data_IF_480185220995
#
_entry.id   IF_480185220995
#
_cell.length_a   1.000
_cell.length_b   1.000
_cell.length_c   1.000
_cell.angle_alpha   90.00
_cell.angle_beta   90.00
_cell.angle_gamma   90.00
#
_symmetry.space_group_name_H-M   'P 1'
#
loop_
_entity.id
_entity.type
_entity.pdbx_description
1 polymer ?
#
# COMPACT_ATOMS: atom_id res chain seq x y z
N UNK A 1 -23.72 -4.30 -50.44
CA UNK A 1 -23.50 -3.13 -50.33
C UNK A 1 -23.01 -3.17 -49.02
N UNK A 2 -21.92 -2.00 -49.38
CA UNK A 2 -20.98 -1.67 -47.92
C UNK A 2 -21.44 -0.83 -47.24
N UNK A 3 -21.55 -0.57 -46.21
CA UNK A 3 -22.01 1.00 -45.27
C UNK A 3 -20.67 0.74 -44.11
N UNK A 4 -19.34 0.98 -44.03
CA UNK A 4 -18.37 1.25 -43.38
C UNK A 4 -19.02 2.50 -43.41
N UNK A 5 -18.99 3.15 -41.94
CA UNK A 5 -18.98 4.18 -41.31
C UNK A 5 -18.28 4.48 -40.47
N UNK A 6 -17.23 5.22 -40.31
CA UNK A 6 -16.08 5.85 -39.65
C UNK A 6 -16.61 6.51 -38.65
N UNK A 7 -16.54 6.57 -37.24
CA UNK A 7 -17.10 7.38 -36.17
C UNK A 7 -15.64 8.03 -35.09
N UNK A 8 -15.21 8.81 -36.07
CA UNK A 8 -14.84 9.71 -35.34
C UNK A 8 -13.40 9.83 -34.31
N UNK A 9 -12.06 9.24 -34.91
CA UNK A 9 -10.81 9.86 -34.25
C UNK A 9 -11.18 11.36 -34.28
N UNK A 10 -11.57 11.67 -32.62
CA UNK A 10 -10.82 12.77 -31.96
C UNK A 10 -10.48 12.89 -30.52
N UNK A 11 -9.91 11.99 -30.02
CA UNK A 11 -9.45 12.23 -28.92
C UNK A 11 -8.24 13.50 -28.81
N UNK A 12 -9.45 14.67 -28.08
CA UNK A 12 -7.67 15.73 -27.74
C UNK A 12 -6.71 14.87 -26.93
N UNK A 13 -5.70 15.75 -26.68
CA UNK A 13 -4.60 15.22 -26.21
C UNK A 13 -5.03 15.77 -24.45
N UNK A 14 -5.39 14.45 -23.90
CA UNK A 14 -5.45 14.94 -22.37
C UNK A 14 -4.68 15.99 -22.26
N UNK A 15 -4.27 17.14 -21.32
CA UNK A 15 -3.71 17.92 -20.64
C UNK A 15 -2.83 17.16 -19.49
N UNK A 16 -2.04 16.18 -20.08
CA UNK A 16 -1.23 15.53 -18.66
C UNK A 16 -0.61 17.19 -17.86
N UNK A 17 -1.02 17.58 -16.69
CA UNK A 17 -0.54 18.29 -15.67
C UNK A 17 0.30 17.49 -15.04
N UNK A 18 1.70 17.77 -15.35
CA UNK A 18 2.79 17.45 -14.87
C UNK A 18 2.57 17.29 -13.50
N UNK A 19 2.91 15.64 -13.30
CA UNK A 19 3.20 15.20 -12.09
C UNK A 19 3.85 15.88 -10.74
N UNK A 20 3.28 16.18 -10.12
CA UNK A 20 3.93 17.26 -8.99
C UNK A 20 4.63 16.74 -7.91
N UNK A 21 5.83 17.02 -7.76
CA UNK A 21 6.76 16.12 -6.36
C UNK A 21 7.09 16.98 -5.49
N UNK A 22 6.49 18.63 -5.17
CA UNK A 22 7.61 19.13 -4.28
C UNK A 22 6.36 19.99 -3.44
N UNK A 23 4.99 19.22 -3.55
CA UNK A 23 3.96 19.59 -2.04
C UNK A 23 4.79 20.38 -1.00
N UNK A 24 4.01 21.38 -0.89
CA UNK A 24 4.17 22.21 0.64
C UNK A 24 3.18 21.30 1.35
N UNK A 25 3.25 21.23 3.05
CA UNK A 25 2.37 20.66 3.90
C UNK A 25 0.37 21.98 3.70
N UNK A 26 1.01 22.80 3.73
CA UNK A 26 0.07 24.13 3.69
C UNK A 26 -1.19 23.69 2.64
N UNK A 27 -0.27 23.21 1.15
CA UNK A 27 -1.16 22.67 0.17
C UNK A 27 -1.79 21.36 -0.11
N UNK A 28 -1.26 21.09 1.29
CA UNK A 28 -2.10 19.36 1.18
C UNK A 28 -3.30 20.03 2.31
N UNK A 29 -2.86 20.44 3.70
CA UNK A 29 -4.03 20.93 4.15
C UNK A 29 -5.29 21.61 3.30
N UNK A 30 -4.89 22.54 2.63
CA UNK A 30 -5.64 23.37 1.61
C UNK A 30 -6.79 22.32 0.91
N UNK A 31 -6.57 20.81 0.50
CA UNK A 31 -6.66 19.84 0.07
C UNK A 31 -8.20 19.58 1.31
N UNK A 32 -7.57 19.08 2.09
CA UNK A 32 -8.43 18.79 3.48
C UNK A 32 -9.29 19.83 3.84
N UNK A 33 -9.02 20.58 3.57
CA UNK A 33 -10.21 21.89 3.57
C UNK A 33 -11.63 22.21 2.66
N UNK A 34 -11.00 21.19 1.77
CA UNK A 34 -11.91 21.57 1.02
C UNK A 34 -13.70 21.33 1.31
N UNK A 35 -14.65 22.24 1.07
CA UNK A 35 -15.76 21.37 0.55
C UNK A 35 -15.86 20.18 0.09
N UNK A 36 -16.34 19.31 0.81
CA UNK A 36 -16.34 17.79 0.59
C UNK A 36 -16.75 17.28 -0.61
N UNK A 37 -17.81 17.52 -0.93
CA UNK A 37 -18.55 17.65 -2.31
C UNK A 37 -17.28 18.36 -3.67
N UNK A 38 -16.73 19.35 -3.47
CA UNK A 38 -15.85 20.06 -4.39
C UNK A 38 -14.38 18.82 -4.52
N UNK A 39 -14.06 18.97 -2.92
CA UNK A 39 -13.22 17.56 -3.15
C UNK A 39 -13.32 16.09 -3.51
N UNK A 40 -14.20 15.96 -4.01
CA UNK A 40 -14.82 14.50 -4.23
C UNK A 40 -14.65 14.65 -5.87
N UNK A 41 -15.43 15.75 -6.12
CA UNK A 41 -15.99 16.20 -7.40
C UNK A 41 -14.31 16.32 -8.70
N UNK A 42 -13.25 16.94 -7.59
CA UNK A 42 -11.66 17.16 -7.78
C UNK A 42 -10.88 15.54 -8.32
N UNK A 43 -11.09 15.28 -7.26
CA UNK A 43 -10.83 13.66 -7.32
C UNK A 43 -11.26 12.68 -8.11
N UNK A 44 -12.41 12.57 -8.26
CA UNK A 44 -13.18 11.86 -9.48
C UNK A 44 -12.71 12.39 -11.20
N UNK A 45 -12.58 13.91 -11.18
CA UNK A 45 -11.89 14.37 -12.39
C UNK A 45 -10.52 13.65 -12.74
N UNK A 46 -9.72 14.22 -11.82
CA UNK A 46 -8.16 13.72 -11.81
C UNK A 46 -8.04 12.18 -12.37
N UNK A 47 -8.93 11.18 -11.83
CA UNK A 47 -8.85 9.68 -11.40
C UNK A 47 -9.62 9.41 -13.02
N UNK A 48 -10.64 9.96 -13.70
CA UNK A 48 -11.03 9.79 -14.84
C UNK A 48 -9.79 10.37 -16.16
N UNK A 49 -8.95 11.17 -15.76
CA UNK A 49 -8.09 11.67 -16.74
C UNK A 49 -6.93 10.64 -16.88
N UNK A 50 -6.88 9.89 -15.86
CA UNK A 50 -5.28 9.17 -15.49
C UNK A 50 -5.92 7.48 -15.82
N UNK A 51 -6.95 6.90 -15.34
CA UNK A 51 -7.70 5.44 -15.09
C UNK A 51 -8.89 5.44 -16.10
N UNK A 52 -8.84 4.36 -16.12
CA UNK A 52 -10.55 3.71 -16.25
C UNK A 52 -11.08 3.63 -15.28
N UNK A 53 -12.37 4.76 -15.18
CA UNK A 53 -13.09 4.69 -13.62
C UNK A 53 -13.61 3.89 -13.06
N UNK A 54 -14.24 2.72 -13.98
CA UNK A 54 -14.99 1.65 -13.58
C UNK A 54 -13.66 0.07 -13.77
N UNK A 55 -12.52 0.26 -14.04
CA UNK A 55 -11.84 -0.52 -13.50
C UNK A 55 -10.69 -0.83 -12.28
N UNK A 56 -10.96 -1.84 -11.41
CA UNK A 56 -10.34 -2.13 -10.05
C UNK A 56 -9.17 -2.99 -10.38
N UNK A 57 -8.22 -2.86 -10.01
CA UNK A 57 -7.43 -3.36 -9.60
C UNK A 57 -7.51 -4.83 -8.17
N UNK A 58 -7.72 -5.88 -8.65
CA UNK A 58 -7.87 -6.89 -7.41
C UNK A 58 -6.07 -7.90 -7.15
N UNK A 59 -5.84 -7.44 -5.88
CA UNK A 59 -4.29 -7.75 -5.03
C UNK A 59 -5.01 -8.73 -3.90
N UNK A 60 -4.84 -10.44 -4.19
CA UNK A 60 -4.86 -10.74 -2.71
C UNK A 60 -3.78 -11.39 -1.96
N UNK A 61 -3.85 -10.73 -1.09
CA UNK A 61 -2.46 -10.98 0.18
C UNK A 61 -2.81 -12.48 0.66
N UNK A 62 -1.78 -13.33 1.35
CA UNK A 62 -1.51 -14.09 1.97
C UNK A 62 -0.06 -14.04 2.77
N UNK A 63 -0.50 -14.09 4.60
CA UNK A 63 0.81 -14.20 5.64
C UNK A 63 1.65 -15.77 4.92
N UNK A 64 2.42 -15.36 4.40
CA UNK A 64 3.17 -16.62 4.17
C UNK A 64 4.33 -16.74 5.88
N UNK A 65 4.66 -16.03 6.65
CA UNK A 65 5.12 -16.33 7.96
C UNK A 65 4.04 -15.15 9.12
N UNK A 66 3.27 -15.98 9.85
CA UNK A 66 2.40 -14.95 11.00
C UNK A 66 2.96 -15.24 12.08
N UNK A 67 2.54 -13.97 13.10
CA UNK A 67 3.07 -13.78 14.54
C UNK A 67 4.68 -13.84 14.36
N UNK A 68 4.79 -13.78 16.12
CA UNK A 68 5.79 -13.23 16.00
C UNK A 68 6.91 -12.50 15.56
N UNK A 69 6.68 -11.39 15.69
CA UNK A 69 6.88 -10.26 14.90
C UNK A 69 7.91 -9.46 15.92
N UNK A 70 9.31 -9.26 15.57
CA UNK A 70 9.92 -8.22 17.19
C UNK A 70 9.40 -7.10 17.21
N UNK A 71 9.11 -6.39 16.14
CA UNK A 71 8.59 -4.77 16.34
C UNK A 71 7.42 -5.06 16.78
N UNK A 72 7.38 -3.27 17.71
CA UNK A 72 6.62 -3.12 18.50
C UNK A 72 5.22 -1.67 17.74
N UNK A 73 5.16 -2.05 16.65
CA UNK A 73 3.73 -1.31 15.80
C UNK A 73 2.46 -1.68 16.92
N UNK A 74 2.01 -0.67 17.05
CA UNK A 74 0.92 -0.02 18.25
C UNK A 74 0.08 -0.69 17.62
N UNK A 75 -0.55 -0.57 16.34
CA UNK A 75 -1.74 -1.42 16.01
C UNK A 75 -1.46 -2.59 15.28
N UNK A 76 -0.15 -2.99 15.57
CA UNK A 76 -0.16 -4.69 14.92
C UNK A 76 -0.37 -6.12 16.03
N UNK A 77 -1.47 -6.93 15.68
CA UNK A 77 -1.65 -8.14 16.21
C UNK A 77 -0.36 -9.11 15.86
N UNK A 78 0.22 -8.90 15.34
CA UNK A 78 1.76 -9.94 15.19
C UNK A 78 2.45 -10.00 15.87
N UNK A 79 2.78 -8.29 16.75
CA UNK A 79 3.88 -8.45 17.42
C UNK A 79 3.83 -9.16 19.04
N UNK A 80 5.35 -9.92 19.02
CA UNK A 80 5.20 -10.07 20.50
C UNK A 80 5.75 -9.47 21.63
N UNK A 81 4.98 -7.87 21.37
CA UNK A 81 4.98 -7.14 22.39
C UNK A 81 3.51 -7.58 23.15
N UNK A 82 2.58 -7.43 22.46
CA UNK A 82 1.02 -7.50 22.87
C UNK A 82 0.83 -9.17 22.87
N UNK A 83 -0.24 -9.35 23.46
CA UNK A 83 -1.64 -10.80 23.75
C UNK A 83 -2.24 -10.25 23.05
N UNK A 84 -2.32 -10.92 21.82
CA UNK A 84 -3.57 -11.11 20.98
C UNK A 84 -4.26 -12.03 20.68
N UNK A 85 -4.02 -13.13 21.25
CA UNK A 85 -4.43 -14.84 20.95
C UNK A 85 -4.03 -15.27 19.39
N UNK A 86 -3.09 -14.54 18.42
CA UNK A 86 -2.77 -14.67 17.47
C UNK A 86 -2.08 -16.39 17.41
N UNK A 87 -2.65 -17.17 16.36
CA UNK A 87 -1.31 -18.32 16.29
C UNK A 87 -0.35 -18.26 15.45
N UNK A 88 0.93 -18.77 15.89
CA UNK A 88 1.84 -18.59 15.24
C UNK A 88 2.24 -19.66 14.13
N UNK A 89 2.47 -18.86 13.52
CA UNK A 89 2.98 -20.21 11.57
C UNK A 89 4.48 -19.76 11.57
N UNK A 90 4.75 -20.75 10.97
CA UNK A 90 6.22 -20.73 10.24
C UNK A 90 6.35 -20.75 9.16
N UNK A 91 7.21 -19.85 8.40
CA UNK A 91 6.97 -19.73 6.99
C UNK A 91 6.91 -20.77 6.35
N UNK A 92 5.39 -20.44 5.81
CA UNK A 92 5.26 -21.48 4.42
C UNK A 92 5.86 -22.46 3.99
N UNK A 93 5.40 -23.90 3.24
CA UNK A 93 5.83 -24.20 1.85
C UNK A 93 5.84 -23.69 0.98
N UNK A 94 6.46 -23.64 -0.16
CA UNK A 94 6.46 -23.52 -1.49
C UNK A 94 4.88 -23.49 -2.13
N UNK A 95 4.77 -24.91 -2.17
CA UNK A 95 4.05 -25.56 -2.61
C UNK A 95 1.80 -24.91 -2.01
N UNK A 96 2.35 -24.74 -0.62
CA UNK A 96 1.11 -24.07 0.12
C UNK A 96 0.73 -22.78 -0.84
N UNK A 97 1.65 -21.91 -0.62
CA UNK A 97 2.07 -20.32 -1.31
C UNK A 97 1.34 -20.72 -2.80
N UNK A 98 2.31 -21.36 -3.75
CA UNK A 98 1.42 -21.45 -5.15
C UNK A 98 0.05 -22.29 -5.03
N UNK A 99 -0.30 -23.51 -4.08
CA UNK A 99 -1.73 -23.14 -4.34
C UNK A 99 -2.65 -22.38 -4.00
N UNK A 100 -2.24 -21.48 -2.92
CA UNK A 100 -3.18 -20.43 -2.85
C UNK A 100 -3.04 -19.05 -4.35
N UNK A 101 -1.87 -19.29 -4.49
CA UNK A 101 -1.56 -18.46 -5.54
C UNK A 101 -2.40 -18.86 -6.47
N UNK A 102 -2.85 -19.68 -6.93
CA UNK A 102 -3.68 -20.31 -7.81
C UNK A 102 -5.05 -19.96 -7.65
N UNK A 103 -5.36 -20.16 -6.58
CA UNK A 103 -6.37 -20.09 -6.34
C UNK A 103 -7.02 -18.55 -6.28
N UNK A 104 -6.19 -17.64 -5.57
CA UNK A 104 -6.11 -16.27 -5.55
C UNK A 104 -6.93 -16.02 -7.47
N UNK A 105 -5.66 -16.39 -8.22
CA UNK A 105 -5.65 -16.29 -9.72
C UNK A 105 -7.56 -16.53 -10.58
N UNK A 106 -7.68 -17.83 -10.03
CA UNK A 106 -9.08 -18.20 -10.19
C UNK A 106 -9.81 -17.23 -9.59
N UNK A 107 -10.10 -16.66 -8.63
CA UNK A 107 -11.00 -15.64 -7.93
C UNK A 107 -10.48 -14.14 -8.83
N UNK A 108 -9.75 -13.97 -9.93
CA UNK A 108 -9.55 -12.52 -10.61
C UNK A 108 -8.99 -11.87 -10.47
N UNK A 109 -7.85 -12.27 -9.16
CA UNK A 109 -6.29 -11.33 -8.72
C UNK A 109 -5.70 -11.51 -9.99
N UNK A 110 -5.27 -9.98 -10.20
CA UNK A 110 -4.06 -9.78 -10.97
C UNK A 110 -2.74 -10.23 -10.19
N UNK A 111 -2.59 -9.52 -9.10
CA UNK A 111 -1.68 -9.63 -8.50
C UNK A 111 -1.67 -10.35 -7.00
N UNK A 112 -0.22 -11.32 -6.40
CA UNK A 112 -0.15 -12.16 -5.50
C UNK A 112 0.53 -10.95 -4.49
N UNK A 113 0.38 -11.12 -3.05
CA UNK A 113 0.97 -10.27 -2.68
C UNK A 113 1.41 -11.43 -1.10
N UNK A 114 2.89 -11.80 -0.85
CA UNK A 114 3.30 -12.67 0.21
C UNK A 114 3.58 -12.14 1.27
N UNK A 115 3.02 -11.59 2.66
CA UNK A 115 3.95 -11.17 3.83
C UNK A 115 4.36 -12.27 4.99
N UNK A 116 5.65 -11.40 5.65
CA UNK A 116 6.03 -11.69 6.46
C UNK A 116 6.25 -11.04 7.80
N UNK A 117 5.89 -11.73 9.02
CA UNK A 117 5.72 -11.42 10.01
C UNK A 117 7.45 -10.66 10.54
N UNK A 118 8.30 -10.18 10.01
CA UNK A 118 9.66 -9.96 10.44
C UNK A 118 10.38 -8.35 10.28
N UNK A 119 11.06 -8.32 10.80
CA UNK A 119 11.57 -7.30 11.14
C UNK A 119 12.55 -6.87 9.45
N UNK A 120 13.63 -7.75 9.15
CA UNK A 120 14.23 -7.68 8.09
C UNK A 120 14.80 -9.32 7.62
N UNK A 121 14.37 -10.01 6.41
CA UNK A 121 14.35 -10.96 6.08
C UNK A 121 15.82 -11.01 6.30
N UNK A 122 15.89 -12.79 6.75
CA UNK A 122 17.30 -13.45 6.85
C UNK A 122 17.54 -14.27 5.54
N UNK A 123 18.63 -14.21 4.85
CA UNK A 123 19.37 -14.67 3.44
C UNK A 123 18.80 -15.97 3.56
N UNK A 124 18.71 -16.77 4.36
CA UNK A 124 18.47 -18.53 3.55
C UNK A 124 17.01 -18.01 3.96
N UNK A 125 16.18 -17.19 4.51
CA UNK A 125 14.39 -17.16 4.41
C UNK A 125 14.52 -16.36 3.14
N UNK A 126 14.85 -15.58 2.61
CA UNK A 126 14.99 -14.76 1.29
C UNK A 126 15.07 -15.92 0.45
N UNK A 127 16.02 -16.75 0.28
CA UNK A 127 15.84 -17.79 -0.77
C UNK A 127 14.70 -18.27 -1.14
N UNK A 128 14.01 -18.51 -0.07
CA UNK A 128 12.76 -19.69 0.19
C UNK A 128 11.80 -18.61 -0.44
N UNK A 129 11.93 -17.09 -0.02
CA UNK A 129 10.78 -15.84 -0.68
C UNK A 129 10.90 -16.14 -2.13
N UNK A 130 12.47 -16.00 -3.15
CA UNK A 130 12.66 -15.93 -3.81
C UNK A 130 12.03 -16.93 -5.08
N UNK A 131 12.19 -18.27 -4.38
CA UNK A 131 11.42 -19.35 -4.98
C UNK A 131 10.03 -19.33 -5.32
N UNK A 132 8.98 -18.84 -4.45
CA UNK A 132 8.35 -18.31 -4.10
C UNK A 132 7.75 -17.25 -5.29
N UNK A 133 8.54 -16.33 -5.30
CA UNK A 133 8.20 -15.23 -5.87
C UNK A 133 8.38 -15.96 -7.77
N UNK A 134 9.61 -16.88 -7.79
CA UNK A 134 9.20 -17.37 -9.46
C UNK A 134 8.28 -18.13 -9.51
N UNK A 135 7.96 -19.04 -8.82
CA UNK A 135 6.57 -20.13 -8.84
C UNK A 135 5.43 -18.88 -9.03
N UNK A 136 5.18 -18.16 -8.28
CA UNK A 136 3.63 -17.11 -8.57
C UNK A 136 4.00 -16.34 -9.92
N UNK A 137 5.29 -16.15 -9.83
CA UNK A 137 5.47 -14.87 -11.71
C UNK A 137 5.43 -15.91 -12.81
N UNK A 138 5.69 -17.43 -12.71
CA UNK A 138 5.53 -18.22 -13.47
C UNK A 138 3.44 -19.04 -13.60
N UNK A 139 2.85 -18.43 -12.77
CA UNK A 139 1.48 -18.04 -12.99
C UNK A 139 0.99 -17.44 -14.08
N UNK A 140 2.04 -16.66 -14.07
CA UNK A 140 1.79 -15.03 -15.36
C UNK A 140 0.61 -13.69 -14.00
N UNK A 141 0.97 -13.84 -13.01
CA UNK A 141 0.49 -13.17 -11.98
C UNK A 141 1.32 -11.96 -11.46
N UNK A 142 1.20 -11.04 -11.39
CA UNK A 142 1.98 -9.72 -10.50
C UNK A 142 2.67 -10.28 -9.01
N UNK A 143 3.90 -10.62 -9.02
CA UNK A 143 4.58 -10.29 -7.85
C UNK A 143 4.84 -9.33 -6.41
N UNK A 144 4.22 -9.66 -5.38
CA UNK A 144 4.00 -8.62 -4.46
C UNK A 144 4.94 -9.17 -3.18
N UNK A 145 5.43 -8.87 -2.49
CA UNK A 145 5.70 -9.50 -1.09
C UNK A 145 6.02 -7.73 -0.21
N UNK A 146 5.92 -8.09 1.09
CA UNK A 146 6.32 -7.07 2.08
C UNK A 146 6.97 -8.13 3.39
N UNK A 147 8.67 -7.90 3.26
CA UNK A 147 9.44 -8.72 4.39
C UNK A 147 10.03 -7.78 5.44
N UNK A 148 9.29 -6.34 5.32
CA UNK A 148 10.31 -5.89 6.67
C UNK A 148 11.23 -4.54 6.04
N UNK A 149 12.58 -4.55 6.67
CA UNK A 149 13.07 -3.59 6.16
C UNK A 149 14.32 -4.43 5.16
N UNK A 150 14.99 -4.24 3.71
CA UNK A 150 15.51 -4.56 3.01
C UNK A 150 17.30 -4.08 3.34
N UNK A 151 18.21 -5.11 2.73
CA UNK A 151 19.25 -4.37 2.23
C UNK A 151 19.47 -4.48 0.71
N UNK A 152 20.21 -3.30 0.05
CA UNK A 152 20.56 -3.45 -1.52
C UNK A 152 20.74 -4.66 -2.36
N UNK A 153 21.56 -5.66 -1.73
CA UNK A 153 21.90 -6.98 -2.45
C UNK A 153 20.08 -7.84 -2.19
N UNK A 154 19.67 -7.87 -1.36
CA UNK A 154 18.10 -8.53 -0.78
C UNK A 154 17.13 -7.89 -2.09
N UNK A 155 17.18 -6.53 -2.19
CA UNK A 155 16.56 -6.05 -3.37
C UNK A 155 16.83 -6.36 -4.55
N UNK A 156 17.82 -6.40 -4.81
CA UNK A 156 18.49 -7.09 -6.44
C UNK A 156 18.29 -8.95 -6.48
N UNK A 157 18.25 -9.37 -5.49
CA UNK A 157 17.88 -11.00 -5.36
C UNK A 157 16.58 -11.33 -5.65
N UNK A 158 15.62 -10.29 -5.01
CA UNK A 158 14.37 -10.01 -5.06
C UNK A 158 13.71 -9.68 -6.81
N UNK A 159 14.63 -8.75 -7.24
CA UNK A 159 14.13 -8.47 -8.73
C UNK A 159 14.35 -9.35 -9.98
N UNK A 160 15.53 -10.23 -9.24
CA UNK A 160 16.27 -11.41 -10.37
C UNK A 160 15.21 -12.45 -10.18
N UNK A 161 14.35 -12.87 -9.24
CA UNK A 161 13.71 -13.83 -8.53
C UNK A 161 12.32 -13.14 -9.93
N UNK A 162 12.07 -11.99 -10.21
CA UNK A 162 10.86 -11.85 -10.67
C UNK A 162 9.61 -10.85 -9.98
N UNK A 163 10.71 -10.41 -8.60
CA UNK A 163 9.53 -9.09 -7.71
C UNK A 163 9.26 -8.07 -8.46
N UNK A 164 7.74 -7.38 -8.71
CA UNK A 164 7.20 -6.74 -9.38
C UNK A 164 7.30 -5.31 -8.57
N UNK A 165 6.52 -5.72 -7.66
CA UNK A 165 6.58 -5.02 -6.32
C UNK A 165 6.82 -5.19 -5.08
N UNK A 166 7.17 -4.53 -4.16
CA UNK A 166 7.60 -4.30 -2.41
C UNK A 166 6.86 -3.24 -1.73
N UNK A 167 6.07 -3.91 -0.50
CA UNK A 167 5.33 -2.87 0.28
C UNK A 167 5.84 -2.64 1.17
N UNK A 168 6.04 -1.47 1.46
CA UNK A 168 6.74 -0.94 2.52
C UNK A 168 6.38 0.23 2.46
N UNK A 169 5.26 0.78 3.77
CA UNK A 169 4.35 1.83 4.46
C UNK A 169 5.27 2.92 4.88
N UNK A 170 5.12 4.06 5.05
CA UNK A 170 5.13 5.30 5.87
C UNK A 170 4.28 5.03 7.63
N UNK A 171 3.05 4.67 7.06
CA UNK A 171 1.95 4.00 8.34
C UNK A 171 1.56 5.91 9.06
N UNK A 172 2.20 6.05 8.83
CA UNK A 172 1.62 8.20 9.43
C UNK A 172 2.98 9.17 9.15
N UNK A 173 2.97 9.90 9.62
CA UNK A 173 3.73 11.69 9.24
C UNK A 173 5.01 10.84 10.62
N UNK A 174 6.60 11.62 10.44
CA UNK A 174 7.00 11.18 10.68
C UNK A 174 7.24 11.64 11.89
N UNK A 175 6.74 12.98 12.38
CA UNK A 175 6.17 13.39 13.72
C UNK A 175 5.76 12.73 14.59
N UNK A 176 4.70 11.87 14.38
CA UNK A 176 3.47 11.16 14.97
C UNK A 176 4.15 9.60 14.89
N UNK A 177 5.53 9.33 13.93
CA UNK A 177 5.29 7.44 13.98
C UNK A 177 5.86 7.41 15.46
N UNK A 178 6.64 7.65 16.12
CA UNK A 178 7.28 7.51 17.10
C UNK A 178 6.24 7.17 18.44
N UNK A 179 4.83 7.73 18.70
CA UNK A 179 3.71 7.09 19.17
C UNK A 179 3.22 5.70 18.92
N UNK A 180 3.48 5.79 17.68
CA UNK A 180 2.71 4.61 16.85
C UNK A 180 3.84 2.93 16.93
N UNK A 181 5.23 3.09 16.38
CA UNK A 181 6.69 2.62 16.26
C UNK A 181 7.93 3.16 17.11
N UNK A 182 8.42 2.40 17.85
CA UNK A 182 9.72 2.25 18.17
C UNK A 182 10.62 1.55 18.31
N UNK A 183 10.25 0.54 17.39
CA UNK A 183 11.42 -0.59 17.29
C UNK A 183 12.62 -0.08 16.25
N UNK A 184 11.84 0.78 15.29
CA UNK A 184 12.58 1.07 13.86
C UNK A 184 12.28 2.75 13.72
N UNK A 185 12.86 3.52 12.80
CA UNK A 185 13.16 4.92 12.19
C UNK A 185 12.49 4.80 11.41
N UNK A 186 11.68 6.39 11.05
CA UNK A 186 11.06 6.77 9.58
C UNK A 186 12.09 6.38 8.85
N UNK A 187 13.27 7.05 9.00
CA UNK A 187 14.44 7.17 7.81
C UNK A 187 14.55 5.68 7.39
N UNK A 188 15.04 4.67 8.27
CA UNK A 188 15.09 3.38 7.79
C UNK A 188 13.87 2.74 6.90
N UNK A 189 12.77 3.14 7.06
CA UNK A 189 11.78 3.33 6.15
C UNK A 189 11.86 3.68 4.35
N UNK A 190 12.57 4.81 4.43
CA UNK A 190 12.98 5.49 3.45
C UNK A 190 14.38 5.29 2.56
N UNK A 191 14.95 4.62 3.66
CA UNK A 191 16.21 3.92 3.07
C UNK A 191 15.55 2.44 2.07
N UNK A 192 14.81 1.65 2.70
CA UNK A 192 14.26 0.62 2.58
C UNK A 192 13.57 1.07 0.94
N UNK A 193 12.82 2.38 1.06
CA UNK A 193 12.09 2.33 -0.28
C UNK A 193 13.31 2.77 -1.44
N UNK A 194 14.11 2.87 -0.79
CA UNK A 194 15.63 3.56 -1.37
C UNK A 194 16.14 2.32 -2.90
N UNK A 195 16.32 0.88 -1.77
CA UNK A 195 16.98 0.30 -2.12
C UNK A 195 15.65 -0.63 -3.42
N UNK A 196 14.62 -0.30 -2.82
CA UNK A 196 13.86 -1.29 -3.58
C UNK A 196 13.38 -0.29 -4.76
N UNK A 197 13.43 1.32 -4.89
CA UNK A 197 13.80 1.58 -6.11
C UNK A 197 14.92 1.58 -7.20
N UNK A 198 16.21 1.73 -6.77
CA UNK A 198 17.53 1.09 -7.15
C UNK A 198 17.24 0.15 -8.09
N UNK A 199 17.20 -0.78 -7.34
CA UNK A 199 16.93 -2.53 -8.11
C UNK A 199 15.67 -2.46 -8.75
N UNK A 200 15.08 -1.22 -8.84
CA UNK A 200 13.82 -1.46 -10.35
C UNK A 200 12.62 -1.88 -9.81
N UNK A 201 12.38 -2.35 -8.75
CA UNK A 201 11.11 -2.83 -8.02
C UNK A 201 10.09 -1.75 -8.19
N UNK A 202 8.51 -1.89 -8.94
CA UNK A 202 7.94 -0.68 -8.23
C UNK A 202 7.86 -1.15 -6.46
N UNK A 203 7.37 0.27 -6.17
CA UNK A 203 7.08 0.64 -4.34
C UNK A 203 5.59 0.52 -4.14
N UNK A 204 5.28 -0.29 -3.44
CA UNK A 204 3.66 -0.19 -2.72
C UNK A 204 3.99 0.47 -1.56
N UNK A 205 3.63 1.83 -1.44
CA UNK A 205 3.68 2.51 0.04
C UNK A 205 2.70 3.50 0.60
N UNK A 206 2.28 2.81 1.47
CA UNK A 206 1.10 4.21 1.83
C UNK A 206 0.90 4.39 3.73
N UNK A 207 -0.07 4.07 4.39
CA UNK A 207 -0.25 3.90 5.45
C UNK A 207 -1.43 3.86 6.21
N UNK A 208 -2.09 4.39 7.75
CA UNK A 208 -2.60 3.80 8.00
C UNK A 208 -3.36 5.27 8.98
N UNK A 209 -5.36 5.35 8.51
CA UNK A 209 -5.47 6.51 9.24
C UNK A 209 -6.46 6.30 10.09
N UNK A 210 -6.82 6.55 11.17
CA UNK A 210 -7.48 6.31 12.71
C UNK A 210 -6.66 6.06 13.75
N UNK A 211 -5.33 5.82 13.56
CA UNK A 211 -4.54 5.77 14.57
C UNK A 211 -4.40 6.72 16.26
N UNK A 212 -5.28 7.77 16.08
CA UNK A 212 -5.12 8.75 16.95
C UNK A 212 -4.49 10.01 16.62
N UNK A 213 -4.24 9.83 15.19
CA UNK A 213 -2.97 10.53 14.26
C UNK A 213 -3.60 12.25 14.23
N UNK A 214 -3.21 13.51 14.21
CA UNK A 214 -4.32 14.66 13.59
C UNK A 214 -4.16 14.57 12.29
N UNK A 215 -5.42 15.48 11.70
CA UNK A 215 -5.56 15.44 10.27
C UNK A 215 -3.68 15.82 9.51
N UNK A 216 -3.33 17.11 10.13
CA UNK A 216 -1.87 17.51 10.24
C UNK A 216 -0.95 16.22 9.60
N UNK A 217 -1.18 14.75 10.36
CA UNK A 217 -0.18 13.89 10.36
C UNK A 217 -0.80 12.89 9.36
N UNK A 218 -1.73 13.10 8.18
CA UNK A 218 -2.42 12.51 7.38
C UNK A 218 -2.06 13.28 6.13
N UNK A 219 -2.02 14.84 6.27
CA UNK A 219 -1.16 15.82 5.47
C UNK A 219 -0.26 15.36 5.20
N UNK A 220 1.57 15.44 6.03
CA UNK A 220 2.37 15.38 5.93
C UNK A 220 2.56 13.82 5.47
N UNK A 221 1.69 12.65 5.76
CA UNK A 221 1.89 11.06 5.08
C UNK A 221 1.98 11.58 3.88
N UNK A 222 0.83 11.63 3.60
CA UNK A 222 0.61 11.99 1.89
C UNK A 222 0.87 13.24 1.10
N UNK A 223 1.92 14.15 1.87
CA UNK A 223 2.79 14.77 1.30
C UNK A 223 4.06 14.11 1.19
N UNK A 224 4.58 13.42 2.33
CA UNK A 224 5.84 12.58 1.71
C UNK A 224 5.31 11.40 0.67
N UNK A 225 5.08 11.15 0.48
CA UNK A 225 4.15 10.10 -0.71
C UNK A 225 4.30 10.73 -1.76
N UNK A 226 3.44 11.62 -1.93
CA UNK A 226 3.48 12.75 -3.16
C UNK A 226 4.79 13.09 -3.57
N UNK A 227 5.90 13.36 -2.46
CA UNK A 227 7.28 14.16 -2.69
C UNK A 227 8.28 12.83 -3.01
N UNK A 228 8.05 12.01 -3.04
CA UNK A 228 8.96 10.58 -3.45
C UNK A 228 9.11 11.06 -5.03
N UNK A 229 10.52 10.78 -5.85
CA UNK A 229 10.80 10.70 -6.98
C UNK A 229 10.88 9.49 -7.31
N UNK A 230 10.36 8.60 -8.19
CA UNK A 230 9.07 8.45 -8.67
C UNK A 230 8.01 8.68 -7.42
N UNK A 231 6.88 8.84 -7.49
CA UNK A 231 6.21 8.94 -6.75
C UNK A 231 5.55 7.13 -6.71
N UNK A 232 4.84 6.36 -5.60
CA UNK A 232 4.76 5.12 -5.70
C UNK A 232 3.42 4.81 -5.92
N UNK A 233 4.03 3.21 -7.41
CA UNK A 233 2.78 3.16 -8.29
C UNK A 233 1.88 2.35 -7.69
N UNK A 234 1.80 1.95 -6.24
CA UNK A 234 0.47 1.62 -5.51
C UNK A 234 0.74 2.36 -4.01
N UNK A 235 -0.54 2.83 -3.94
CA UNK A 235 -0.61 3.68 -2.24
C UNK A 235 -1.49 3.43 -1.66
N UNK A 236 -1.37 2.54 -0.80
CA UNK A 236 -2.49 1.50 0.05
C UNK A 236 -3.03 2.72 1.42
N UNK A 237 -4.08 2.45 1.26
CA UNK A 237 -4.42 3.49 2.55
C UNK A 237 -5.53 2.73 3.04
N UNK A 238 -5.11 2.53 4.49
CA UNK A 238 -5.97 1.90 5.48
C UNK A 238 -6.81 2.30 6.48
N UNK A 239 -7.88 1.63 6.94
CA UNK A 239 -8.24 2.45 8.23
C UNK A 239 -7.68 1.37 9.45
N UNK A 240 -7.71 1.62 10.36
CA UNK A 240 -7.11 1.53 11.91
C UNK A 240 -8.32 -0.18 12.06
N UNK A 241 -7.74 -0.88 11.75
CA UNK A 241 -8.28 -2.28 12.42
C UNK A 241 -8.08 -2.41 14.09
N UNK A 242 -8.59 -2.65 14.72
CA UNK A 242 -8.52 -2.17 16.16
C UNK A 242 -8.89 -3.98 16.63
N UNK A 243 -7.60 -4.54 17.19
CA UNK A 243 -7.23 -5.68 17.57
C UNK A 243 -7.41 -5.69 19.34
N UNK A 244 -7.77 -6.75 19.84
CA UNK A 244 -7.90 -6.67 21.35
C UNK A 244 -6.54 -7.25 21.92
N UNK A 245 -6.16 -6.08 22.23
CA UNK A 245 -4.49 -6.83 23.16
C UNK A 245 -3.55 -6.08 22.76
N UNK A 246 -4.03 -5.20 21.41
CA UNK A 246 -3.08 -3.77 20.70
C UNK A 246 -2.93 -2.65 21.46
N UNK A 247 -2.31 -2.00 21.68
CA UNK A 247 -2.13 -0.51 22.35
C UNK A 247 -3.18 0.61 21.83
N UNK A 248 -3.89 0.16 20.48
CA UNK A 248 -4.81 1.02 19.81
C UNK A 248 -5.82 0.22 19.85
N UNK A 249 -6.11 -1.04 20.60
CA UNK A 249 -7.54 -1.09 20.71
C UNK A 249 -8.24 0.06 21.74
N UNK A 250 -9.78 0.48 21.19
CA UNK A 250 -10.60 0.96 22.19
C UNK A 250 -10.41 2.10 21.96
N UNK A 251 -9.50 2.83 20.84
CA UNK A 251 -8.84 4.33 20.37
C UNK A 251 -10.38 4.90 19.51
N UNK A 252 -10.54 6.26 19.68
CA UNK A 252 -11.53 6.76 19.14
C UNK A 252 -11.58 6.28 17.26
N UNK A 253 -13.20 5.94 16.95
CA UNK A 253 -13.00 5.53 15.00
C UNK A 253 -12.92 6.73 14.99
N UNK A 254 -12.20 6.57 13.75
CA UNK A 254 -11.86 8.17 12.47
C UNK A 254 -13.10 7.92 12.02
N UNK A 255 -13.73 9.48 11.59
CA UNK A 255 -15.52 9.53 11.11
C UNK A 255 -14.88 8.74 9.13
N UNK A 256 -16.02 8.47 8.98
CA UNK A 256 -15.99 8.07 7.57
C UNK A 256 -15.58 8.48 6.79
N UNK A 257 -15.95 9.79 6.98
CA UNK A 257 -16.15 11.47 5.58
C UNK A 257 -14.45 11.57 5.67
N UNK A 258 -13.73 11.91 7.31
CA UNK A 258 -12.42 12.10 6.54
C UNK A 258 -11.45 10.80 6.22
N UNK A 259 -11.97 9.61 6.61
CA UNK A 259 -11.26 8.64 5.40
C UNK A 259 -11.58 8.73 3.94
N UNK A 260 -12.53 9.04 3.87
CA UNK A 260 -13.37 9.30 2.08
C UNK A 260 -12.37 10.14 1.79
N UNK A 261 -11.96 11.81 2.43
CA UNK A 261 -11.24 12.80 2.33
C UNK A 261 -9.95 12.09 1.69
N UNK A 262 -9.43 11.55 3.17
CA UNK A 262 -7.74 11.07 2.71
C UNK A 262 -7.61 10.54 1.22
N UNK A 263 -9.06 9.74 0.90
CA UNK A 263 -8.57 8.80 -0.41
C UNK A 263 -8.55 9.60 -1.59
N UNK A 264 -9.53 10.89 -1.16
CA UNK A 264 -9.75 11.80 -2.49
C UNK A 264 -8.40 12.53 -2.58
N UNK A 265 -7.77 13.06 -1.14
CA UNK A 265 -6.70 14.11 -1.54
C UNK A 265 -5.67 13.01 -1.95
N UNK A 266 -5.22 11.88 -1.42
CA UNK A 266 -4.44 10.93 -2.23
C UNK A 266 -4.12 10.68 -3.54
N UNK A 267 -5.53 10.80 -4.22
CA UNK A 267 -5.83 10.61 -5.71
C UNK A 267 -5.66 12.21 -6.33
N UNK A 268 -5.58 12.99 -5.83
CA UNK A 268 -5.45 14.45 -6.31
C UNK A 268 -3.86 14.34 -6.34
N UNK A 269 -3.17 14.30 -5.63
CA UNK A 269 -1.69 14.45 -5.10
C UNK A 269 -1.19 13.28 -6.13
N UNK A 270 -1.38 12.41 -6.30
CA UNK A 270 -0.90 10.95 -6.98
C UNK A 270 -1.66 10.58 -7.85
N UNK A 271 -1.77 11.37 -9.31
CA UNK A 271 -2.49 11.40 -10.68
C UNK A 271 -2.31 9.73 -11.10
N UNK A 272 -0.80 9.53 -10.94
CA UNK A 272 -0.57 8.64 -12.02
C UNK A 272 -0.42 7.10 -11.04
N UNK A 273 -0.67 7.13 -9.56
CA UNK A 273 -0.47 6.13 -8.56
C UNK A 273 -1.89 5.29 -8.33
N UNK A 274 -1.99 3.82 -8.46
CA UNK A 274 -2.70 3.29 -7.68
C UNK A 274 -2.99 3.49 -6.13
N UNK A 275 -4.44 4.28 -5.79
CA UNK A 275 -4.86 4.41 -4.47
C UNK A 275 -5.48 3.40 -4.23
N UNK A 276 -5.26 2.32 -3.07
CA UNK A 276 -5.59 1.24 -2.78
C UNK A 276 -6.65 1.37 -1.58
N UNK A 277 -7.78 1.18 -1.64
CA UNK A 277 -8.55 0.96 -0.49
C UNK A 277 -8.46 -0.69 0.20
N UNK A 278 -7.68 -0.70 1.12
CA UNK A 278 -7.21 -2.12 1.45
C UNK A 278 -7.56 -2.30 3.00
N UNK A 279 -6.92 -2.54 4.25
CA UNK A 279 -7.14 -2.98 5.36
C UNK A 279 -8.87 -2.21 6.10
N UNK A 280 -9.19 -2.21 6.47
CA UNK A 280 -10.70 -1.74 7.14
C UNK A 280 -11.93 -1.70 6.57
N UNK A 281 -11.84 -2.23 5.23
CA UNK A 281 -13.05 -2.77 4.25
C UNK A 281 -14.06 -3.99 4.83
N UNK A 282 -14.22 -4.56 5.59
CA UNK A 282 -14.63 -5.20 6.07
C UNK A 282 -16.05 -4.58 6.77
N UNK A 283 -15.87 -3.30 7.11
CA UNK A 283 -16.35 -2.91 8.81
C UNK A 283 -16.99 -1.47 7.71
N UNK A 284 -16.53 -1.20 6.34
CA UNK A 284 -17.05 0.23 5.65
C UNK A 284 -18.48 0.00 5.11
N UNK A 285 -19.11 0.39 5.20
CA UNK A 285 -20.52 0.18 4.70
C UNK A 285 -20.45 0.67 3.28
N UNK A 286 -21.93 0.14 2.72
CA UNK A 286 -21.53 0.69 1.11
C UNK A 286 -21.99 2.08 0.33
N UNK A 287 -22.34 2.77 1.08
CA UNK A 287 -22.66 4.36 0.98
C UNK A 287 -21.02 4.84 1.26
N UNK A 288 -19.82 4.12 1.80
CA UNK A 288 -18.67 4.35 2.25
C UNK A 288 -17.86 4.11 0.94
#
# INVERSE_FOLDING_TARGET
MSIVSEKVANQQPVIFTKTKNNWKTSEVEALFDLPFNDLIFKAQTIHRENFDPNAIQISTLLSIKTGACPEDCAYCPQSVRYDTGLEKEALMEIDAVVAAAKKAKETGASRFCMGAAWRSPKDRDLDKVTKMVQEVKALGMETCVTLGMLKEDQAIRLKDAGLDYYNHNLDTSEDYYGEIITTRTYQDRLDTIGHVREAGINVCCGGIVGMGEQEIDRAKMLQALANMTPQPESVPINQLVQVEGTPLDGVEQLDPIEFVRTIAVARILMPESHVRLSAGRTEMSDEM
#
